data_IF_665462167748
#
_entry.id   IF_665462167748
#
_cell.length_a   1.000
_cell.length_b   1.000
_cell.length_c   1.000
_cell.angle_alpha   90.00
_cell.angle_beta   90.00
_cell.angle_gamma   90.00
#
_symmetry.space_group_name_H-M   'P 1'
#
loop_
_entity.id
_entity.type
_entity.pdbx_description
1 polymer ?
#
# COMPACT_ATOMS: atom_id res chain seq x y z
N UNK A 1 22.03 6.12 4.82
CA UNK A 1 22.76 5.12 5.40
C UNK A 1 21.43 4.10 6.07
N UNK A 2 21.04 4.37 6.85
CA UNK A 2 19.70 3.46 7.50
C UNK A 2 18.97 2.78 6.80
N UNK A 3 18.32 2.44 5.58
CA UNK A 3 17.24 2.42 5.04
C UNK A 3 18.20 1.63 2.93
N UNK A 4 19.29 1.81 3.56
CA UNK A 4 20.49 1.56 2.17
C UNK A 4 19.31 2.36 0.85
N UNK A 5 18.96 3.33 0.62
CA UNK A 5 18.62 4.08 -0.18
C UNK A 5 19.54 4.97 -0.47
N UNK A 6 19.77 5.79 -2.09
CA UNK A 6 20.60 5.85 -2.61
C UNK A 6 20.79 7.68 -2.18
N UNK A 7 21.50 8.52 -1.71
CA UNK A 7 21.25 10.21 -1.68
C UNK A 7 20.59 10.91 -2.54
N UNK A 8 20.48 10.15 -3.81
CA UNK A 8 19.68 11.01 -4.91
C UNK A 8 18.26 10.72 -4.64
N UNK A 9 17.79 9.71 -4.19
CA UNK A 9 16.49 9.55 -3.90
C UNK A 9 15.87 10.01 -2.82
N UNK A 10 16.70 10.25 -1.65
CA UNK A 10 16.37 10.73 -0.60
C UNK A 10 16.69 12.48 -1.10
N UNK A 11 17.13 12.58 -2.13
CA UNK A 11 17.58 14.25 -2.07
C UNK A 11 15.97 14.51 -3.47
N UNK A 12 15.50 13.74 -3.95
CA UNK A 12 14.55 14.03 -5.01
C UNK A 12 13.31 14.12 -3.83
N UNK A 13 12.80 12.60 -3.22
CA UNK A 13 12.40 13.02 -2.03
C UNK A 13 11.82 14.20 -1.21
N UNK A 14 12.56 14.93 -0.69
CA UNK A 14 13.01 16.23 0.21
C UNK A 14 12.54 17.65 -0.74
N UNK A 15 12.76 17.40 -2.08
CA UNK A 15 12.42 18.35 -3.10
C UNK A 15 11.25 18.23 -3.55
N UNK A 16 10.40 17.23 -3.52
CA UNK A 16 9.12 16.86 -4.31
C UNK A 16 7.97 17.25 -3.46
N UNK A 17 7.83 16.62 -2.36
CA UNK A 17 7.49 16.58 -0.81
C UNK A 17 6.94 17.85 -0.74
N UNK A 18 5.53 18.11 -0.29
CA UNK A 18 5.06 19.54 0.77
C UNK A 18 3.79 18.97 1.42
N UNK A 19 3.63 19.82 2.24
CA UNK A 19 2.30 19.99 3.29
C UNK A 19 1.30 19.81 2.03
N UNK A 20 0.88 19.42 1.33
CA UNK A 20 0.20 19.34 0.25
C UNK A 20 -0.09 18.19 -0.38
N UNK A 21 1.11 17.44 -0.13
CA UNK A 21 0.93 16.39 -1.14
C UNK A 21 0.28 15.04 -1.02
N UNK A 22 -0.80 14.72 -1.67
CA UNK A 22 -1.31 13.75 -1.72
C UNK A 22 -1.10 12.68 -2.10
N UNK A 23 -1.53 11.01 -1.23
CA UNK A 23 -1.49 10.16 -2.17
C UNK A 23 -1.48 9.72 -3.60
N UNK A 24 -1.69 9.93 -4.53
CA UNK A 24 -1.09 10.32 -5.89
C UNK A 24 0.18 10.91 -6.09
N UNK A 25 0.46 12.15 -5.60
CA UNK A 25 1.30 12.43 -5.87
C UNK A 25 2.91 12.08 -4.46
N UNK A 26 2.73 11.13 -3.77
CA UNK A 26 3.33 10.41 -3.28
C UNK A 26 4.08 9.47 -4.13
N UNK A 27 2.88 8.63 -4.54
CA UNK A 27 3.12 7.12 -5.73
C UNK A 27 4.11 7.80 -6.78
N UNK A 28 3.71 9.28 -6.98
CA UNK A 28 4.32 9.53 -8.46
C UNK A 28 6.32 9.72 -7.76
N UNK A 29 5.76 10.32 -6.56
CA UNK A 29 7.15 10.53 -5.93
C UNK A 29 8.37 9.13 -5.61
N UNK A 30 7.21 8.48 -5.27
CA UNK A 30 8.30 6.73 -4.90
C UNK A 30 8.18 6.42 -6.12
N UNK A 31 8.03 6.86 -7.28
CA UNK A 31 8.33 6.00 -8.91
C UNK A 31 9.58 6.68 -8.87
N UNK A 32 10.22 7.98 -8.84
CA UNK A 32 10.76 9.13 -8.82
C UNK A 32 12.31 8.63 -8.43
N UNK A 33 12.29 7.45 -7.64
CA UNK A 33 13.82 6.79 -6.99
C UNK A 33 14.39 6.29 -7.81
N UNK A 34 15.83 6.63 -7.65
CA UNK A 34 16.54 6.80 -8.51
C UNK A 34 17.21 5.01 -8.35
N UNK A 35 16.58 4.11 -7.25
CA UNK A 35 16.73 2.72 -7.20
C UNK A 35 15.89 2.01 -8.63
N UNK A 36 14.60 2.76 -9.19
CA UNK A 36 14.03 2.48 -10.21
C UNK A 36 14.47 2.40 -11.56
N UNK A 37 15.41 2.94 -11.60
CA UNK A 37 16.21 3.25 -13.05
C UNK A 37 17.17 1.53 -13.24
N UNK A 38 17.05 1.05 -12.43
CA UNK A 38 17.74 -0.28 -12.52
C UNK A 38 16.29 -1.22 -13.67
N UNK A 39 15.29 -0.84 -13.07
CA UNK A 39 14.18 -1.82 -14.16
C UNK A 39 14.59 -1.97 -15.47
N UNK A 40 14.65 -2.96 -16.07
CA UNK A 40 14.81 -2.91 -17.43
C UNK A 40 13.77 -2.48 -18.11
N UNK A 41 14.34 -2.05 -19.31
CA UNK A 41 12.94 -1.20 -20.35
C UNK A 41 13.37 -2.12 -21.50
N UNK A 42 12.77 -3.20 -22.12
CA UNK A 42 13.08 -3.74 -23.03
C UNK A 42 11.94 -3.41 -24.56
N UNK A 43 13.04 -3.74 -25.45
CA UNK A 43 12.21 -3.35 -26.69
C UNK A 43 10.80 -4.02 -26.69
N UNK A 44 9.55 -3.35 -27.30
CA UNK A 44 8.49 -4.09 -27.98
C UNK A 44 7.60 -4.17 -26.39
N UNK A 45 8.00 -4.35 -24.87
CA UNK A 45 6.97 -3.81 -24.47
C UNK A 45 6.08 -2.80 -24.38
N UNK A 46 6.31 -2.27 -25.07
CA UNK A 46 5.38 -0.49 -25.24
C UNK A 46 3.74 -0.88 -25.13
N UNK A 47 3.48 -1.52 -25.95
CA UNK A 47 2.15 -1.95 -26.67
C UNK A 47 1.68 -3.01 -25.57
N UNK A 48 2.46 -3.94 -24.80
CA UNK A 48 1.84 -4.57 -23.12
C UNK A 48 1.59 -3.35 -22.35
N UNK A 49 2.67 -2.18 -22.19
CA UNK A 49 2.50 -1.60 -20.96
C UNK A 49 1.85 -0.61 -21.29
N UNK A 50 1.40 0.25 -22.55
CA UNK A 50 0.11 0.94 -23.00
C UNK A 50 -1.44 -0.20 -23.07
N UNK A 51 -1.39 -1.23 -22.98
CA UNK A 51 -2.50 -2.22 -22.59
C UNK A 51 -3.37 -2.36 -21.47
N UNK A 52 -2.12 -2.15 -20.76
CA UNK A 52 -2.14 -2.37 -19.16
C UNK A 52 -2.96 -0.84 -18.61
N UNK A 53 -2.22 0.00 -18.56
CA UNK A 53 -2.03 1.57 -18.61
C UNK A 53 -3.64 1.74 -19.11
N UNK A 54 -4.29 1.40 -20.05
CA UNK A 54 -5.54 1.48 -20.67
C UNK A 54 -6.76 0.66 -19.32
N UNK A 55 -6.09 -0.63 -19.26
CA UNK A 55 -7.13 -1.66 -18.82
C UNK A 55 -6.87 -0.92 -17.27
N UNK A 56 -6.29 0.23 -16.34
CA UNK A 56 -6.10 0.54 -15.38
C UNK A 56 -6.45 1.71 -15.05
N UNK A 57 -7.26 2.10 -16.18
CA UNK A 57 -7.43 3.83 -16.90
C UNK A 57 -6.64 4.85 -16.66
N UNK A 58 -5.17 4.36 -16.76
CA UNK A 58 -4.17 5.60 -16.74
C UNK A 58 -3.91 6.19 -17.81
N UNK A 59 -3.80 7.06 -17.84
CA UNK A 59 -3.35 8.25 -19.04
C UNK A 59 -2.26 8.06 -19.23
N UNK A 60 -1.00 7.67 -20.09
CA UNK A 60 -0.20 7.54 -20.07
C UNK A 60 0.87 7.98 -21.62
N UNK A 61 1.39 8.87 -21.76
CA UNK A 61 2.43 9.37 -22.92
C UNK A 61 2.67 8.00 -23.23
N UNK A 62 3.03 7.98 -24.39
CA UNK A 62 3.15 6.67 -25.96
C UNK A 62 5.17 7.49 -25.49
N UNK A 63 5.44 8.33 -25.54
CA UNK A 63 6.95 8.63 -25.63
C UNK A 63 7.59 8.15 -24.02
N UNK A 64 6.68 8.51 -23.05
CA UNK A 64 7.21 8.05 -21.85
C UNK A 64 6.89 6.58 -21.51
N UNK A 65 6.48 5.41 -22.27
CA UNK A 65 6.42 4.17 -22.02
C UNK A 65 7.77 3.05 -22.06
N UNK A 66 8.84 4.10 -22.65
CA UNK A 66 10.52 3.40 -22.63
C UNK A 66 10.76 4.07 -21.12
N UNK A 67 10.48 5.09 -20.45
CA UNK A 67 10.65 5.14 -19.07
C UNK A 67 10.09 4.54 -18.03
N UNK A 68 11.92 3.87 -17.33
CA UNK A 68 11.68 3.12 -15.80
C UNK A 68 10.80 3.39 -15.02
N UNK A 69 10.62 5.01 -14.82
CA UNK A 69 9.84 5.63 -13.68
C UNK A 69 8.30 5.36 -14.09
N UNK A 70 7.79 5.57 -15.11
CA UNK A 70 6.96 5.36 -15.82
C UNK A 70 6.28 3.84 -15.67
N UNK A 71 7.40 3.06 -16.08
CA UNK A 71 7.06 1.34 -16.23
C UNK A 71 6.79 1.04 -14.31
N UNK A 72 7.59 0.90 -13.53
CA UNK A 72 7.47 1.15 -12.08
C UNK A 72 6.01 1.88 -11.58
N UNK A 73 5.47 2.90 -12.09
CA UNK A 73 4.25 3.43 -11.73
C UNK A 73 3.20 2.59 -12.31
N UNK A 74 2.72 2.15 -13.34
CA UNK A 74 2.53 1.39 -13.73
C UNK A 74 2.27 0.22 -12.96
N UNK A 75 3.37 -1.07 -12.92
CA UNK A 75 3.51 -2.14 -12.30
C UNK A 75 2.69 -2.37 -10.76
N UNK A 76 3.68 -0.82 -10.25
CA UNK A 76 3.11 -0.46 -9.27
C UNK A 76 0.66 -0.77 -8.95
N UNK A 77 0.63 0.17 -9.60
CA UNK A 77 -0.63 0.37 -9.77
C UNK A 77 -1.21 -1.20 -9.92
N UNK A 78 -0.86 -2.05 -10.89
CA UNK A 78 -1.36 -3.22 -11.41
C UNK A 78 -1.60 -4.13 -10.30
N UNK A 79 0.03 -4.15 -9.32
CA UNK A 79 0.00 -4.76 -8.09
C UNK A 79 -1.38 -4.64 -6.64
N UNK A 80 -1.58 -2.81 -6.68
CA UNK A 80 -3.06 -2.97 -6.08
C UNK A 80 -4.03 -3.06 -6.60
N UNK A 81 -4.59 -3.63 -7.59
CA UNK A 81 -5.53 -3.62 -8.01
C UNK A 81 -5.56 -5.04 -8.54
N UNK A 82 -4.19 -6.21 -8.47
CA UNK A 82 -4.13 -7.42 -8.83
C UNK A 82 -4.15 -7.21 -10.21
N UNK A 83 -4.23 -7.02 -11.10
CA UNK A 83 -4.22 -6.94 -12.63
C UNK A 83 -3.24 -8.00 -13.10
N UNK A 84 -3.76 -8.97 -13.96
CA UNK A 84 -2.66 -9.87 -14.22
C UNK A 84 -1.50 -9.17 -15.10
N UNK A 85 -0.68 -9.79 -15.24
CA UNK A 85 0.98 -8.96 -16.13
C UNK A 85 1.71 -10.40 -16.71
N UNK A 86 1.99 -10.17 -17.43
CA UNK A 86 2.91 -11.64 -18.27
C UNK A 86 4.01 -11.56 -17.22
N UNK A 87 4.82 -12.53 -17.14
CA UNK A 87 5.61 -13.42 -16.48
C UNK A 87 7.20 -12.38 -16.34
N UNK A 88 7.68 -11.82 -17.37
CA UNK A 88 8.21 -11.39 -18.02
C UNK A 88 8.51 -9.83 -16.60
N UNK A 89 7.14 -9.32 -16.69
CA UNK A 89 6.60 -7.89 -16.04
C UNK A 89 6.80 -8.66 -14.66
N UNK A 90 6.20 -9.50 -13.99
CA UNK A 90 6.33 -9.78 -12.93
C UNK A 90 7.54 -10.28 -12.30
N UNK A 91 8.35 -10.66 -12.62
CA UNK A 91 9.96 -10.05 -12.19
C UNK A 91 10.06 -8.48 -12.34
N UNK A 92 9.91 -7.74 -12.57
CA UNK A 92 9.93 -6.67 -12.88
C UNK A 92 9.25 -6.22 -11.56
N UNK A 93 8.33 -6.37 -11.52
CA UNK A 93 7.30 -5.93 -10.54
C UNK A 93 7.94 -6.49 -9.47
N UNK A 94 8.03 -7.29 -9.00
CA UNK A 94 8.86 -7.68 -7.73
C UNK A 94 10.14 -7.03 -7.23
N UNK A 95 10.90 -7.05 -8.29
CA UNK A 95 11.86 -5.74 -7.82
C UNK A 95 11.80 -4.82 -7.40
N UNK A 96 10.58 -4.12 -7.85
CA UNK A 96 10.03 -2.93 -7.84
C UNK A 96 9.28 -3.07 -6.12
N UNK A 97 8.45 -4.03 -6.12
CA UNK A 97 7.71 -4.36 -4.30
C UNK A 97 9.00 -4.02 -3.18
N UNK A 98 10.23 -5.31 -3.92
CA UNK A 98 11.72 -5.62 -2.82
C UNK A 98 11.98 -4.30 -2.03
N UNK A 99 12.03 -3.07 -2.87
CA UNK A 99 11.98 -1.90 -2.86
C UNK A 99 11.31 -0.31 -2.33
N UNK A 100 10.38 -1.11 -2.98
CA UNK A 100 9.08 -0.05 -2.52
C UNK A 100 9.01 0.27 -0.71
N UNK A 101 8.82 -0.84 -0.08
CA UNK A 101 8.86 -0.83 1.14
C UNK A 101 10.02 -0.07 1.83
N UNK A 102 11.23 -0.26 2.12
CA UNK A 102 11.98 0.96 2.41
C UNK A 102 12.04 2.14 2.10
N UNK A 103 11.91 2.48 0.43
CA UNK A 103 11.78 3.42 0.49
C UNK A 103 10.70 4.62 0.55
N UNK A 104 9.73 3.68 0.74
CA UNK A 104 8.35 4.46 2.04
C UNK A 104 8.70 5.05 3.10
N UNK A 105 9.42 3.81 4.33
CA UNK A 105 9.77 4.26 5.26
C UNK A 105 11.05 5.30 4.93
N UNK A 106 11.24 5.63 4.12
CA UNK A 106 12.53 6.74 3.74
C UNK A 106 11.67 8.16 3.54
N UNK A 107 10.95 7.89 2.78
CA UNK A 107 9.52 8.96 2.11
C UNK A 107 8.78 9.25 3.34
N UNK A 108 8.61 8.76 4.83
CA UNK A 108 7.53 8.78 5.94
C UNK A 108 8.86 9.79 6.94
N UNK A 109 9.94 9.12 7.04
CA UNK A 109 10.89 9.64 7.47
C UNK A 109 11.48 11.62 7.21
N UNK A 110 11.47 11.25 5.82
CA UNK A 110 11.98 12.61 5.31
C UNK A 110 10.25 13.61 5.67
N UNK A 111 9.29 13.25 5.52
CA UNK A 111 7.99 13.85 5.86
C UNK A 111 8.27 14.65 7.14
N UNK A 112 7.78 13.75 7.93
CA UNK A 112 8.00 13.63 9.20
C UNK A 112 9.06 14.70 10.12
N UNK A 113 9.87 14.83 9.57
CA UNK A 113 11.10 16.17 9.86
C UNK A 113 10.95 16.87 8.97
N UNK A 114 9.99 17.08 8.18
CA UNK A 114 9.17 18.72 8.21
C UNK A 114 7.85 18.64 8.75
N UNK A 115 7.41 18.09 9.42
CA UNK A 115 6.25 18.03 10.38
C UNK A 115 5.21 18.15 9.63
N UNK A 116 4.97 17.86 8.50
CA UNK A 116 3.85 17.49 7.75
C UNK A 116 3.23 16.15 8.03
N UNK A 117 1.65 16.25 8.76
CA UNK A 117 1.20 14.98 9.48
C UNK A 117 0.37 14.23 8.40
N UNK A 118 -0.50 14.99 7.34
CA UNK A 118 -1.29 14.57 6.61
C UNK A 118 -0.53 13.62 5.45
N UNK A 119 0.76 14.24 4.56
CA UNK A 119 1.55 13.53 3.81
C UNK A 119 2.08 12.06 4.49
N UNK A 120 2.45 12.32 5.49
CA UNK A 120 2.89 10.82 6.89
C UNK A 120 1.60 9.74 6.25
N UNK A 121 0.89 9.60 6.85
CA UNK A 121 -0.15 9.20 7.28
C UNK A 121 -0.68 8.79 6.01
N UNK A 122 -0.61 9.59 4.94
CA UNK A 122 -0.77 8.97 3.42
C UNK A 122 0.11 7.86 2.85
N UNK A 123 1.87 8.18 3.50
CA UNK A 123 2.94 7.01 2.96
C UNK A 123 2.80 5.94 3.67
N UNK A 124 2.35 6.31 4.77
CA UNK A 124 2.27 4.77 6.09
C UNK A 124 1.09 4.13 5.39
N UNK A 125 -0.24 4.53 4.66
CA UNK A 125 -1.47 3.91 4.16
C UNK A 125 -0.72 3.30 2.41
N UNK A 126 0.67 4.16 2.31
CA UNK A 126 1.16 3.63 1.06
C UNK A 126 1.55 2.05 1.15
N UNK A 127 2.49 2.57 2.20
CA UNK A 127 3.27 1.27 2.69
C UNK A 127 2.08 0.06 3.04
N UNK A 128 1.07 0.44 3.64
CA UNK A 128 0.17 -0.90 3.60
C UNK A 128 -0.24 -1.39 2.24
N UNK A 129 -0.82 -0.23 1.47
CA UNK A 129 -1.56 -0.77 0.47
C UNK A 129 -0.02 -1.65 -0.61
N UNK A 130 0.58 -1.55 -0.83
CA UNK A 130 2.18 -2.37 -1.05
C UNK A 130 2.09 -3.38 -0.54
N UNK A 131 2.09 -3.68 0.83
CA UNK A 131 2.18 -5.01 1.39
C UNK A 131 0.66 -5.70 1.09
N UNK A 132 -0.08 -5.08 1.00
CA UNK A 132 -1.17 -6.13 0.67
C UNK A 132 -1.70 -6.07 -0.67
N UNK A 133 -1.38 -5.14 -0.87
CA UNK A 133 -1.54 -5.47 -2.78
C UNK A 133 -3.24 -4.98 -3.10
N UNK A 134 -3.93 -3.73 -2.07
CA UNK A 134 -4.80 -3.25 -2.35
C UNK A 134 -4.80 -2.07 -2.58
N UNK A 135 -6.08 -1.51 -3.03
CA UNK A 135 -6.04 -0.16 -2.83
C UNK A 135 -7.13 0.73 -1.54
N UNK A 136 -7.02 2.22 -1.37
CA UNK A 136 -7.63 2.60 0.04
C UNK A 136 -9.20 2.66 -0.41
N UNK A 137 -9.38 2.21 -1.53
CA UNK A 137 -10.37 2.11 -1.61
C UNK A 137 -11.28 0.75 -1.67
N UNK A 138 -10.51 -0.44 -1.67
CA UNK A 138 -10.80 -1.43 -1.68
C UNK A 138 -11.33 -1.96 -0.40
N UNK A 139 -12.05 -2.87 -0.09
CA UNK A 139 -12.61 -3.51 0.95
C UNK A 139 -11.54 -3.95 1.84
N UNK A 140 -11.20 -3.55 3.44
CA UNK A 140 -10.21 -4.20 4.08
C UNK A 140 -9.86 -6.03 4.09
N UNK A 141 -11.45 -6.30 3.81
CA UNK A 141 -11.73 -8.04 3.60
C UNK A 141 -10.70 -8.38 2.21
N UNK A 142 -10.24 -7.65 1.27
CA UNK A 142 -9.69 -8.23 0.32
C UNK A 142 -8.12 -8.54 0.71
N UNK A 143 -7.86 -8.01 1.69
CA UNK A 143 -6.99 -8.70 2.33
C UNK A 143 -6.18 -10.03 2.89
N UNK A 144 -7.58 -10.35 3.15
CA UNK A 144 -7.98 -12.53 3.48
C UNK A 144 -7.73 -13.04 2.10
N UNK A 145 -6.95 -14.54 2.41
CA UNK A 145 -6.64 -15.48 1.06
C UNK A 145 -8.09 -15.64 0.77
N UNK A 146 -8.36 -16.01 -0.45
CA UNK A 146 -9.24 -16.70 -1.02
C UNK A 146 -10.82 -15.53 -1.28
N UNK A 147 -10.26 -14.50 -0.71
CA UNK A 147 -11.87 -13.64 -1.03
C UNK A 147 -12.06 -13.15 -2.08
N UNK A 148 -12.90 -13.28 -2.64
CA UNK A 148 -13.04 -12.35 -4.40
C UNK A 148 -14.19 -11.55 -4.09
N UNK A 149 -14.31 -10.20 -5.07
CA UNK A 149 -14.91 -9.39 -4.92
C UNK A 149 -16.70 -9.59 -4.56
N UNK A 150 -16.95 -10.98 -4.96
CA UNK A 150 -18.20 -11.37 -5.07
C UNK A 150 -18.32 -11.81 -3.33
N UNK A 151 -17.91 -12.48 -2.25
CA UNK A 151 -17.53 -12.40 -1.58
C UNK A 151 -18.13 -11.40 -0.82
N UNK A 152 -16.70 -10.26 -1.33
CA UNK A 152 -17.07 -9.08 -0.48
C UNK A 152 -18.54 -8.34 0.03
N UNK A 153 -18.95 -8.27 -1.35
CA UNK A 153 -20.61 -7.94 -2.40
C UNK A 153 -21.52 -8.63 -1.04
N UNK A 154 -21.39 -10.35 -0.70
CA UNK A 154 -21.92 -10.78 0.17
C UNK A 154 -21.59 -10.36 1.82
N UNK A 155 -20.68 -9.80 2.17
CA UNK A 155 -20.47 -9.61 3.78
C UNK A 155 -20.92 -8.38 3.78
N UNK A 156 -20.91 -7.66 2.61
CA UNK A 156 -21.57 -6.08 2.78
C UNK A 156 -23.13 -6.85 3.17
N UNK A 157 -23.68 -7.36 2.73
CA UNK A 157 -24.80 -7.38 2.62
C UNK A 157 -25.48 -8.28 3.80
N UNK A 158 -24.16 -8.41 4.69
CA UNK A 158 -24.72 -9.17 6.06
C UNK A 158 -24.02 -8.22 7.09
N UNK A 159 -23.70 -6.96 6.61
CA UNK A 159 -23.27 -5.70 6.92
C UNK A 159 -21.88 -6.49 8.13
N UNK A 160 -20.96 -6.88 7.21
CA UNK A 160 -19.38 -7.13 7.43
C UNK A 160 -18.66 -6.46 6.94
N UNK A 161 -18.22 -5.41 7.30
CA UNK A 161 -17.26 -4.60 6.38
C UNK A 161 -15.69 -4.90 6.60
N UNK A 162 -15.53 -5.41 8.01
CA UNK A 162 -13.96 -5.72 8.01
C UNK A 162 -13.43 -7.16 8.94
N UNK A 163 -12.17 -7.31 8.92
CA UNK A 163 -11.46 -8.32 9.81
C UNK A 163 -12.50 -8.65 11.23
N UNK A 164 -12.24 -7.61 11.80
CA UNK A 164 -12.66 -7.49 13.22
C UNK A 164 -14.19 -8.33 13.28
N UNK A 165 -14.78 -7.89 12.32
CA UNK A 165 -15.86 -8.32 12.01
C UNK A 165 -16.29 -9.45 11.73
N UNK A 166 -15.26 -10.04 10.78
CA UNK A 166 -15.50 -11.63 10.23
C UNK A 166 -14.64 -12.24 11.77
N UNK A 167 -14.24 -11.96 12.63
CA UNK A 167 -13.52 -12.92 13.22
C UNK A 167 -14.60 -12.61 14.76
N UNK A 168 -15.70 -11.14 14.73
CA UNK A 168 -16.50 -11.71 15.68
C UNK A 168 -18.42 -12.52 14.95
N UNK A 169 -18.09 -13.29 13.98
CA UNK A 169 -19.59 -13.18 13.44
C UNK A 169 -19.37 -14.71 14.23
N UNK A 170 -20.92 -14.92 14.79
CA UNK A 170 -20.92 -16.37 15.09
C UNK A 170 -20.50 -17.62 14.02
N UNK A 171 -20.73 -18.94 14.06
CA UNK A 171 -20.25 -19.99 13.37
C UNK A 171 -21.32 -19.81 12.04
N UNK A 172 -22.57 -19.79 12.27
CA UNK A 172 -23.95 -20.17 11.13
C UNK A 172 -23.44 -19.13 9.99
N UNK A 173 -23.48 -17.71 10.40
CA UNK A 173 -23.13 -16.27 9.33
C UNK A 173 -21.67 -16.74 8.79
N UNK A 174 -20.92 -17.32 9.57
CA UNK A 174 -19.88 -17.50 9.19
C UNK A 174 -19.10 -18.05 8.07
N UNK A 175 -20.18 -19.79 8.16
CA UNK A 175 -20.15 -20.97 7.71
C UNK A 175 -20.70 -20.06 5.96
N UNK A 176 -22.01 -19.32 6.13
CA UNK A 176 -22.95 -18.90 5.12
C UNK A 176 -21.57 -17.74 4.52
N UNK A 177 -21.05 -17.22 5.04
CA UNK A 177 -20.27 -15.90 4.25
C UNK A 177 -18.74 -16.71 3.63
N UNK A 178 -18.52 -17.48 4.16
CA UNK A 178 -17.15 -18.37 3.81
C UNK A 178 -17.73 -19.49 3.13
N UNK A 179 -18.87 -19.74 2.29
CA UNK A 179 -19.54 -20.81 1.44
C UNK A 179 -18.76 -20.87 0.00
N UNK A 180 -18.30 -21.93 -0.30
CA UNK A 180 -17.43 -22.66 -1.27
C UNK A 180 -16.30 -22.31 -1.14
N UNK A 181 -15.63 -22.18 0.18
CA UNK A 181 -14.16 -22.87 0.00
C UNK A 181 -14.05 -23.81 0.87
N UNK A 182 -12.96 -24.56 0.37
CA UNK A 182 -11.98 -25.39 0.53
C UNK A 182 -11.91 -25.58 2.27
N UNK A 183 -11.66 -26.86 3.03
CA UNK A 183 -11.01 -26.92 4.39
C UNK A 183 -10.04 -26.30 4.37
N UNK A 184 -9.07 -26.30 3.59
CA UNK A 184 -7.66 -25.68 3.12
C UNK A 184 -7.84 -23.86 2.91
N UNK A 185 -8.53 -23.44 2.35
CA UNK A 185 -8.39 -22.24 2.18
C UNK A 185 -9.34 -21.64 3.45
N UNK A 186 -10.31 -22.48 4.24
CA UNK A 186 -10.61 -22.05 5.54
C UNK A 186 -9.17 -21.80 6.44
N UNK A 187 -8.66 -23.01 6.60
CA UNK A 187 -7.70 -22.77 7.40
C UNK A 187 -6.68 -21.70 7.23
N UNK A 188 -6.41 -21.18 5.78
CA UNK A 188 -5.34 -20.34 5.58
C UNK A 188 -5.99 -18.41 6.26
N UNK A 189 -7.32 -18.65 5.62
CA UNK A 189 -8.15 -17.28 6.27
C UNK A 189 -8.13 -17.26 7.63
N UNK A 190 -8.46 -19.03 8.25
CA UNK A 190 -8.78 -18.27 10.53
C UNK A 190 -7.08 -17.84 10.51
N UNK A 191 -5.52 -18.16 9.70
CA UNK A 191 -4.92 -18.07 10.05
C UNK A 191 -4.24 -16.92 9.90
N UNK A 192 -4.82 -16.34 8.51
CA UNK A 192 -4.39 -14.31 7.93
C UNK A 192 -5.30 -13.65 9.71
N UNK A 193 -6.75 -14.17 10.05
CA UNK A 193 -7.12 -13.49 10.82
C UNK A 193 -6.58 -13.47 12.48
N UNK A 194 -5.92 -14.89 12.84
CA UNK A 194 -5.22 -15.20 14.07
C UNK A 194 -4.02 -14.22 13.99
N UNK A 195 -3.47 -14.04 12.81
CA UNK A 195 -1.97 -13.05 12.25
C UNK A 195 -2.39 -11.18 12.69
N UNK A 196 -3.73 -11.10 12.44
CA UNK A 196 -3.91 -10.45 12.26
C UNK A 196 -3.85 -8.82 13.86
N UNK A 197 -3.38 -7.91 13.88
CA UNK A 197 -3.14 -7.18 15.07
C UNK A 197 -3.78 -6.68 15.37
N UNK A 198 -4.68 -7.28 16.47
CA UNK A 198 -5.20 -6.86 17.81
C UNK A 198 -4.53 -5.91 18.76
N UNK A 199 -4.24 -4.56 18.51
CA UNK A 199 -3.97 -4.18 19.69
C UNK A 199 -4.55 -2.99 20.24
N UNK A 200 -4.59 -3.16 21.72
CA UNK A 200 -5.22 -1.92 22.57
C UNK A 200 -3.88 -0.80 23.01
N UNK A 201 -4.66 0.57 23.13
CA UNK A 201 -3.64 1.44 23.16
C UNK A 201 -4.30 2.01 24.08
N UNK A 202 -3.66 2.51 25.33
CA UNK A 202 -3.73 2.93 26.79
C UNK A 202 -2.71 4.63 26.13
N UNK A 203 -2.93 5.54 26.49
CA UNK A 203 -2.30 6.84 26.73
C UNK A 203 -2.46 8.01 27.84
N UNK A 204 -1.80 8.04 28.33
CA UNK A 204 -1.69 9.30 29.65
C UNK A 204 -0.96 10.51 28.86
N UNK A 205 -1.15 11.87 29.44
CA UNK A 205 -0.17 12.81 29.23
C UNK A 205 0.10 13.08 30.73
N UNK A 206 1.29 12.94 31.00
CA UNK A 206 2.09 13.27 32.10
C UNK A 206 1.84 14.68 33.08
N UNK A 207 1.08 15.03 34.14
CA UNK A 207 1.41 16.37 34.75
C UNK A 207 0.56 16.95 33.87
N UNK A 208 -0.24 16.72 33.50
CA UNK A 208 -1.40 17.77 32.76
C UNK A 208 -1.73 19.21 33.07
N UNK A 209 -1.93 19.20 34.53
CA UNK A 209 -2.31 20.70 35.19
C UNK A 209 -0.65 21.26 35.64
N UNK A 210 0.00 20.94 35.44
CA UNK A 210 1.20 21.39 35.12
C UNK A 210 2.27 21.98 33.93
N UNK A 211 1.48 21.95 32.69
CA UNK A 211 2.02 22.18 31.73
C UNK A 211 1.66 23.81 31.58
N UNK A 212 3.33 24.53 31.56
CA UNK A 212 2.87 25.37 30.74
C UNK A 212 3.45 26.18 29.24
N UNK A 213 3.85 27.03 28.95
CA UNK A 213 4.07 27.46 27.25
C UNK A 213 5.56 27.44 26.97
N UNK A 214 5.94 26.69 26.26
CA UNK A 214 6.88 26.55 26.24
C UNK A 214 7.72 25.50 26.67
N UNK A 215 7.03 24.41 27.90
CA UNK A 215 7.46 23.42 28.64
C UNK A 215 7.57 22.26 27.86
N UNK A 216 7.93 20.73 28.48
CA UNK A 216 7.85 19.43 27.96
C UNK A 216 6.54 19.05 28.26
N UNK A 217 5.99 18.17 27.21
CA UNK A 217 5.01 17.51 27.62
C UNK A 217 5.34 15.94 26.94
N UNK A 218 4.95 15.81 28.11
CA UNK A 218 5.10 13.71 27.69
C UNK A 218 4.18 12.95 27.80
N UNK A 219 3.54 12.03 26.71
CA UNK A 219 2.30 11.27 26.74
C UNK A 219 3.78 9.85 26.89
N UNK A 220 2.61 9.08 27.72
CA UNK A 220 3.22 7.93 28.34
C UNK A 220 2.11 7.08 27.93
#
# INVERSE_FOLDING_TARGET
>A
AYYYIRHTTIETFSRCVNENTKRKGLLDILCAASEFDAVPVRSGEEATLYGLAQQLGMKVDKDKLNDPHTKAQLLLNAHFTRSPITTDLSSDQKFILEHSVRLLQGLVDVISSCGWLTPALSAMELSQMVVQATTSTSSPLMQLPHFTPAMVDKAKKMKVEDIFDVMGMDDGPREKLLDGLSQSQLADVARACNRFPGIALEYKVQNSDALSAGGSAKIA
#
